data_IF_092111254555
#
_entry.id   IF_092111254555
#
_cell.length_a   1.000
_cell.length_b   1.000
_cell.length_c   1.000
_cell.angle_alpha   90.00
_cell.angle_beta   90.00
_cell.angle_gamma   90.00
#
_symmetry.space_group_name_H-M   'P 1'
#
loop_
_entity.id
_entity.type
_entity.pdbx_description
1 polymer ?
#
# COMPACT_ATOMS: atom_id res chain seq x y z
N UNK A 1 -7.34 4.53 8.86
CA UNK A 1 -5.80 4.40 8.22
C UNK A 1 -5.54 5.70 7.65
N UNK A 2 -4.06 6.12 8.10
CA UNK A 2 -3.70 7.62 7.50
C UNK A 2 -2.51 7.90 7.32
N UNK A 3 -2.81 6.73 5.82
CA UNK A 3 -1.98 7.63 4.20
C UNK A 3 -2.82 7.68 3.73
N UNK A 4 -2.81 9.01 2.86
CA UNK A 4 -4.01 9.05 2.02
C UNK A 4 -3.28 9.19 0.35
N UNK A 5 -2.30 8.85 0.19
CA UNK A 5 -1.78 8.68 -1.26
C UNK A 5 -2.15 7.27 -1.70
N UNK A 6 -2.40 6.30 -0.55
CA UNK A 6 -2.98 5.15 -0.44
C UNK A 6 -4.55 4.81 -0.49
N UNK A 7 -5.29 5.72 0.19
CA UNK A 7 -6.56 6.09 -0.42
C UNK A 7 -6.83 6.48 -1.21
N UNK A 8 -6.45 7.73 -2.07
CA UNK A 8 -6.23 7.99 -3.63
C UNK A 8 -6.12 7.28 -4.58
N UNK A 9 -5.10 6.75 -4.04
CA UNK A 9 -4.84 5.36 -5.22
C UNK A 9 -5.96 4.42 -5.20
N UNK A 10 -6.41 3.78 -4.24
CA UNK A 10 -7.52 2.69 -3.81
C UNK A 10 -9.26 3.17 -4.37
N UNK A 11 -9.29 4.68 -4.15
CA UNK A 11 -10.06 4.92 -4.97
C UNK A 11 -10.41 4.81 -6.12
N UNK A 12 -9.25 5.61 -6.74
CA UNK A 12 -9.11 5.74 -8.38
C UNK A 12 -8.90 4.58 -8.99
N UNK A 13 -8.31 3.21 -8.49
CA UNK A 13 -8.15 1.92 -8.93
C UNK A 13 -9.56 1.05 -8.55
N UNK A 14 -10.60 1.56 -7.51
CA UNK A 14 -11.83 0.55 -7.67
C UNK A 14 -12.95 1.52 -8.12
N UNK A 15 -12.85 2.71 -8.68
CA UNK A 15 -13.69 3.24 -9.36
C UNK A 15 -14.76 3.92 -8.35
N UNK A 16 -14.63 4.15 -7.08
CA UNK A 16 -15.81 3.93 -6.19
C UNK A 16 -15.47 6.02 -5.61
N UNK A 17 -14.72 6.54 -6.50
CA UNK A 17 -14.69 8.30 -6.26
C UNK A 17 -16.11 8.67 -6.09
N UNK A 18 -17.67 8.11 -6.90
CA UNK A 18 -18.98 8.71 -6.62
C UNK A 18 -19.61 8.17 -5.74
N UNK A 19 -19.52 7.13 -4.97
CA UNK A 19 -19.86 6.49 -3.67
C UNK A 19 -20.18 7.89 -2.66
N UNK A 20 -20.58 7.52 -1.47
CA UNK A 20 -20.72 8.70 -0.50
C UNK A 20 -19.62 8.21 0.55
N UNK A 21 -18.77 9.26 0.89
CA UNK A 21 -18.06 9.23 1.69
C UNK A 21 -17.64 8.27 2.54
N UNK A 22 -18.77 8.21 3.49
CA UNK A 22 -18.77 6.98 4.57
C UNK A 22 -18.36 5.80 4.12
N UNK A 23 -19.13 5.54 2.74
CA UNK A 23 -19.01 4.08 1.93
C UNK A 23 -17.64 4.05 1.52
N UNK A 24 -17.10 4.97 0.75
CA UNK A 24 -15.55 4.76 0.36
C UNK A 24 -14.48 4.88 1.39
N UNK A 25 -14.93 5.23 2.70
CA UNK A 25 -13.89 5.18 4.05
C UNK A 25 -14.10 3.59 4.43
N UNK A 26 -15.38 3.15 4.61
CA UNK A 26 -15.81 1.98 4.66
C UNK A 26 -14.82 0.62 3.90
N UNK A 27 -15.16 0.82 2.73
CA UNK A 27 -13.93 0.06 1.53
C UNK A 27 -12.61 0.11 1.53
N UNK A 28 -12.24 1.14 2.26
CA UNK A 28 -10.82 1.95 2.34
C UNK A 28 -10.17 1.31 3.49
N UNK A 29 -11.02 0.92 4.69
CA UNK A 29 -10.75 0.51 5.80
C UNK A 29 -10.54 -1.29 5.40
N UNK A 30 -11.62 -1.45 5.41
CA UNK A 30 -11.33 -2.85 4.99
C UNK A 30 -10.25 -3.60 3.93
N UNK A 31 -10.11 -2.80 3.12
CA UNK A 31 -8.65 -3.08 1.98
C UNK A 31 -6.89 -2.80 2.83
N UNK A 32 -8.00 -1.23 2.76
CA UNK A 32 -5.90 -0.57 3.01
C UNK A 32 -5.43 -1.28 3.57
N UNK A 33 -5.61 -1.66 4.92
CA UNK A 33 -4.92 -2.55 5.92
C UNK A 33 -4.22 -3.34 5.17
N UNK A 34 -4.68 -4.68 4.11
CA UNK A 34 -4.03 -5.71 3.80
C UNK A 34 -3.14 -5.43 2.66
N UNK A 35 -3.43 -4.18 1.64
CA UNK A 35 -2.78 -3.45 0.97
C UNK A 35 -1.28 -2.81 1.47
N UNK A 36 -1.84 -2.55 2.31
CA UNK A 36 -0.50 -1.82 3.24
C UNK A 36 0.50 -2.54 3.25
N UNK A 37 0.19 -3.59 4.44
CA UNK A 37 0.88 -4.60 4.53
C UNK A 37 1.62 -5.72 3.68
N UNK A 38 1.04 -5.82 2.08
CA UNK A 38 1.20 -6.17 1.31
C UNK A 38 2.72 -5.32 0.39
N UNK A 39 1.65 -4.14 0.18
CA UNK A 39 3.27 -3.00 -0.21
C UNK A 39 3.97 -2.91 1.20
N UNK A 40 4.38 -3.04 1.90
CA UNK A 40 5.27 -2.86 3.00
C UNK A 40 6.34 -4.05 2.80
N UNK A 41 5.50 -5.40 2.25
CA UNK A 41 6.63 -6.80 1.88
C UNK A 41 7.23 -6.28 0.44
N UNK A 42 6.56 -5.92 -0.18
CA UNK A 42 6.82 -5.71 -1.65
C UNK A 42 8.09 -4.26 -1.88
N UNK A 43 7.93 -3.60 -0.74
CA UNK A 43 8.93 -2.44 -0.65
C UNK A 43 10.03 -3.26 -0.07
N UNK A 44 10.13 -3.92 0.78
CA UNK A 44 11.49 -4.81 1.32
C UNK A 44 11.75 -5.82 0.65
N UNK A 45 11.21 -6.93 -0.19
CA UNK A 45 11.80 -7.48 -1.97
C UNK A 45 12.58 -6.76 -2.28
N UNK A 46 12.02 -5.04 -2.58
CA UNK A 46 12.73 -4.58 -4.01
C UNK A 46 14.27 -3.63 -3.39
N UNK A 47 13.98 -3.82 -1.67
CA UNK A 47 15.56 -2.99 -1.36
C UNK A 47 16.94 -4.52 -0.61
N UNK A 48 17.92 -3.96 -1.40
CA UNK A 48 19.06 -4.63 -0.80
C UNK A 48 19.03 -4.79 0.77
N UNK A 49 19.91 -5.49 1.11
CA UNK A 49 20.23 -6.02 2.41
C UNK A 49 20.99 -5.13 3.13
N UNK A 50 21.54 -3.88 2.56
CA UNK A 50 22.39 -3.26 3.60
C UNK A 50 20.92 -1.83 3.45
N UNK A 51 20.40 -1.51 2.07
CA UNK A 51 18.93 -0.48 2.26
C UNK A 51 17.91 -0.91 3.56
N UNK A 52 17.44 -2.50 3.53
CA UNK A 52 16.50 -2.92 4.57
C UNK A 52 17.07 -2.41 5.86
N UNK A 53 18.34 -3.09 6.29
CA UNK A 53 18.75 -2.38 7.80
C UNK A 53 18.95 -0.36 8.08
N UNK A 54 19.34 -0.14 6.72
CA UNK A 54 18.78 1.24 6.93
C UNK A 54 17.56 1.90 7.03
N UNK A 55 16.40 1.28 6.19
CA UNK A 55 14.72 1.27 6.30
C UNK A 55 14.33 1.14 7.77
N UNK A 56 15.37 0.29 8.68
CA UNK A 56 14.85 -0.21 9.90
C UNK A 56 15.29 0.69 11.14
N UNK A 57 16.24 1.06 10.86
CA UNK A 57 16.84 2.50 11.72
C UNK A 57 15.76 3.71 11.32
N UNK A 58 15.54 3.93 9.92
CA UNK A 58 14.99 5.29 9.95
C UNK A 58 13.53 5.17 10.02
N UNK A 59 12.77 3.90 10.48
CA UNK A 59 11.32 3.24 11.05
C UNK A 59 11.40 3.97 12.05
N UNK A 60 12.51 3.30 13.11
CA UNK A 60 12.40 3.37 14.46
C UNK A 60 12.86 5.10 14.70
N UNK A 61 13.07 6.20 13.95
CA UNK A 61 12.69 7.15 14.54
C UNK A 61 11.35 8.30 14.37
N UNK A 62 10.38 7.36 13.59
CA UNK A 62 9.15 7.73 13.74
C UNK A 62 8.98 8.82 12.57
N UNK A 63 9.76 9.56 12.28
CA UNK A 63 10.12 10.45 11.19
C UNK A 63 9.63 10.25 10.09
N UNK A 64 8.17 10.67 9.46
CA UNK A 64 7.47 10.38 8.27
C UNK A 64 8.40 10.62 7.16
N UNK A 65 8.95 12.35 7.23
CA UNK A 65 9.75 12.78 6.03
C UNK A 65 10.75 12.01 5.77
N UNK A 66 11.56 11.36 7.15
CA UNK A 66 12.56 10.52 6.39
C UNK A 66 12.15 8.92 5.93
N UNK A 67 11.49 8.96 6.73
CA UNK A 67 10.56 7.47 5.55
C UNK A 67 10.06 7.72 4.17
N UNK A 68 9.33 8.78 3.92
CA UNK A 68 9.10 8.88 2.96
C UNK A 68 10.46 9.43 1.82
N UNK A 69 11.45 10.14 2.30
CA UNK A 69 12.43 10.37 1.44
C UNK A 69 13.48 9.27 0.69
N UNK A 70 13.58 8.11 1.76
CA UNK A 70 14.11 6.67 1.67
C UNK A 70 13.59 6.12 0.88
N UNK A 71 12.26 6.14 0.76
CA UNK A 71 11.69 5.40 -0.17
C UNK A 71 11.60 5.70 -1.49
N UNK A 72 11.81 7.11 -1.69
CA UNK A 72 11.86 8.30 -2.93
C UNK A 72 13.27 7.86 -3.30
N UNK A 73 14.14 7.82 -2.93
CA UNK A 73 15.61 7.47 -3.63
C UNK A 73 15.83 6.11 -3.47
N UNK A 74 15.22 4.89 -2.96
CA UNK A 74 15.00 3.44 -3.04
C UNK A 74 14.22 2.91 -3.84
N UNK A 75 13.05 3.70 -4.31
CA UNK A 75 11.68 2.72 -4.67
C UNK A 75 10.88 3.85 -6.09
N UNK A 76 11.99 4.00 -7.09
CA UNK A 76 11.58 4.93 -7.84
C UNK A 76 10.07 5.40 -8.29
N UNK A 77 9.50 3.96 -8.93
CA UNK A 77 8.41 3.42 -9.10
C UNK A 77 7.40 3.43 -8.12
N UNK A 78 7.19 4.10 -6.93
CA UNK A 78 6.39 3.91 -5.67
C UNK A 78 4.99 3.73 -5.81
N UNK A 79 4.93 4.69 -7.17
CA UNK A 79 2.87 4.39 -7.25
C UNK A 79 2.69 3.60 -8.26
N UNK A 80 3.55 3.07 -8.83
CA UNK A 80 3.26 1.92 -9.68
C UNK A 80 3.31 0.94 -8.91
N UNK A 81 3.92 0.54 -7.66
CA UNK A 81 4.25 -0.29 -7.13
C UNK A 81 2.61 -0.61 -6.42
N UNK A 82 2.26 0.61 -5.92
CA UNK A 82 1.29 1.30 -5.01
C UNK A 82 -0.16 0.25 -6.08
N UNK A 83 -0.11 0.82 -7.36
CA UNK A 83 -1.31 0.31 -8.20
C UNK A 83 -1.32 -0.77 -8.28
N UNK A 84 0.21 -1.97 -8.88
CA UNK A 84 0.38 -3.25 -8.65
C UNK A 84 -0.02 -3.97 -7.30
N UNK A 85 0.11 -3.75 -5.65
CA UNK A 85 -0.41 -4.07 -5.12
C UNK A 85 -2.00 -3.95 -5.06
N UNK A 86 -2.61 -2.76 -5.15
CA UNK A 86 -4.01 -3.05 -5.12
C UNK A 86 -4.81 -4.04 -5.75
N UNK A 87 -4.03 -4.17 -7.46
CA UNK A 87 -4.64 -5.24 -8.19
C UNK A 87 -4.64 -6.76 -7.67
N UNK A 88 -3.27 -6.87 -7.19
CA UNK A 88 -3.01 -8.06 -6.85
C UNK A 88 -3.80 -8.41 -5.86
N UNK A 89 -4.29 -7.64 -4.74
CA UNK A 89 -4.92 -7.79 -3.21
C UNK A 89 -6.62 -8.11 -3.61
N UNK A 90 -6.60 -7.65 -4.86
CA UNK A 90 -7.78 -7.77 -5.62
C UNK A 90 -8.22 -8.92 -6.10
N UNK A 91 -7.17 -9.62 -6.70
CA UNK A 91 -7.23 -10.75 -7.43
C UNK A 91 -7.16 -11.84 -6.50
N UNK A 92 -6.57 -11.62 -5.31
CA UNK A 92 -6.46 -12.65 -4.07
C UNK A 92 -7.47 -12.56 -3.15
N UNK A 93 -8.24 -11.69 -3.56
CA UNK A 93 -9.44 -11.99 -2.36
C UNK A 93 -10.56 -12.17 -3.53
N UNK A 94 -10.57 -12.13 -4.47
CA UNK A 94 -11.42 -12.78 -5.55
C UNK A 94 -11.36 -14.40 -6.08
N UNK A 95 -10.03 -14.91 -5.99
CA UNK A 95 -9.98 -15.91 -6.32
C UNK A 95 -10.11 -16.89 -4.70
N UNK A 96 -9.55 -16.43 -3.41
CA UNK A 96 -10.47 -17.00 -1.87
C UNK A 96 -12.03 -17.03 -2.02
N UNK A 97 -12.78 -16.42 -2.58
CA UNK A 97 -14.32 -16.20 -2.59
C UNK A 97 -14.86 -17.11 -3.86
N UNK A 98 -13.58 -17.81 -4.61
CA UNK A 98 -14.53 -18.65 -5.69
C UNK A 98 -13.37 -20.04 -4.72
N UNK A 99 -12.82 -20.07 -4.15
CA UNK A 99 -12.45 -21.68 -3.35
C UNK A 99 -13.46 -22.05 -2.71
N UNK A 100 -13.89 -20.81 -1.95
CA UNK A 100 -14.88 -21.50 -0.59
C UNK A 100 -16.07 -21.46 -1.14
N UNK A 101 -17.09 -21.52 -1.89
CA UNK A 101 -17.72 -22.07 -2.83
C UNK A 101 -18.04 -23.87 -3.30
#
# INVERSE_FOLDING_TARGET
MNNPELREALIKELGIGELPTETQDEIVDKLGEVIFKSLTVSIFEKLSDAARVEFEKISATGDNSLIQKFLEENIPDMQALMEEEIKKTMRDLAEIKEESK
#
